data_IF_099717737858
#
_entry.id   IF_099717737858
#
_cell.length_a   1.000
_cell.length_b   1.000
_cell.length_c   1.000
_cell.angle_alpha   90.00
_cell.angle_beta   90.00
_cell.angle_gamma   90.00
#
_symmetry.space_group_name_H-M   'P 1'
#
loop_
_entity.id
_entity.type
_entity.pdbx_description
1 polymer ?
#
# COMPACT_ATOMS: atom_id res chain seq x y z
N UNK A 1 -15.36 -11.03 2.19
CA UNK A 1 -15.99 -10.67 3.81
C UNK A 1 -14.89 -10.01 4.47
N UNK A 2 -15.66 -8.08 5.04
CA UNK A 2 -14.84 -8.14 6.25
C UNK A 2 -14.96 -8.84 7.46
N UNK A 3 -15.35 -9.76 7.89
CA UNK A 3 -15.16 -10.58 8.93
C UNK A 3 -14.14 -11.65 9.52
N UNK A 4 -13.30 -11.65 8.44
CA UNK A 4 -12.09 -12.20 8.99
C UNK A 4 -11.09 -11.13 9.20
N UNK A 5 -10.87 -9.87 9.29
CA UNK A 5 -9.82 -9.24 9.18
C UNK A 5 -9.79 -8.56 11.13
N UNK A 6 -8.80 -8.69 11.19
CA UNK A 6 -8.42 -8.41 12.71
C UNK A 6 -7.34 -6.99 12.96
N UNK A 7 -7.72 -6.33 13.40
CA UNK A 7 -6.98 -5.03 13.60
C UNK A 7 -6.26 -5.31 14.92
N UNK A 8 -4.86 -5.59 14.65
CA UNK A 8 -3.71 -5.85 15.93
C UNK A 8 -4.38 -5.27 17.06
N UNK A 9 -4.00 -3.78 17.47
CA UNK A 9 -4.08 -2.86 18.00
C UNK A 9 -5.25 -3.01 18.79
N UNK A 10 -6.72 -3.63 18.24
CA UNK A 10 -7.75 -3.49 18.84
C UNK A 10 -8.07 -4.78 19.34
N UNK A 11 -7.65 -5.95 18.60
CA UNK A 11 -7.78 -7.50 19.18
C UNK A 11 -6.88 -8.15 19.22
N UNK A 12 -5.99 -7.44 20.12
CA UNK A 12 -4.39 -8.34 20.16
C UNK A 12 -4.55 -9.95 20.71
N UNK A 13 -5.19 -9.83 21.53
CA UNK A 13 -5.49 -11.36 21.82
C UNK A 13 -6.02 -12.33 21.12
N UNK A 14 -6.84 -11.79 20.05
CA UNK A 14 -7.28 -12.90 18.70
C UNK A 14 -5.99 -12.58 18.00
N UNK A 15 -5.08 -11.32 17.48
CA UNK A 15 -4.27 -11.57 16.84
C UNK A 15 -3.12 -12.60 17.36
N UNK A 16 -3.07 -12.46 18.60
CA UNK A 16 -1.55 -13.56 19.04
C UNK A 16 -2.01 -14.94 18.90
N UNK A 17 -4.00 -15.23 19.01
CA UNK A 17 -4.13 -16.45 18.82
C UNK A 17 -3.80 -16.83 17.32
N UNK A 18 -4.36 -16.20 16.42
CA UNK A 18 -4.43 -16.53 14.75
C UNK A 18 -3.04 -16.74 14.30
N UNK A 19 -1.77 -15.82 15.01
CA UNK A 19 -0.22 -16.49 14.76
C UNK A 19 0.18 -17.49 15.12
N UNK A 20 -0.44 -17.94 16.68
CA UNK A 20 0.12 -18.84 17.01
C UNK A 20 -0.41 -20.26 16.73
N UNK A 21 -1.81 -20.20 16.11
CA UNK A 21 -2.54 -21.37 15.25
C UNK A 21 -2.25 -21.74 13.82
N UNK A 22 -1.74 -20.80 13.41
CA UNK A 22 -0.82 -20.80 12.25
C UNK A 22 -0.26 -21.91 11.85
N UNK A 23 -0.48 -22.61 11.10
CA UNK A 23 1.01 -23.29 10.34
C UNK A 23 1.61 -22.38 8.74
N UNK A 24 1.07 -21.73 8.39
CA UNK A 24 1.77 -20.87 7.42
C UNK A 24 1.24 -19.48 7.58
N UNK A 25 2.58 -18.23 7.81
CA UNK A 25 2.54 -16.55 7.97
C UNK A 25 2.74 -15.87 6.67
N UNK A 26 1.53 -15.51 6.18
CA UNK A 26 2.07 -14.49 4.58
C UNK A 26 2.04 -13.39 4.95
N UNK A 27 3.71 -12.66 4.95
CA UNK A 27 3.56 -11.29 5.34
C UNK A 27 3.78 -10.63 3.47
N UNK A 28 2.99 -9.40 4.07
CA UNK A 28 3.04 -8.79 2.60
C UNK A 28 3.03 -7.17 3.11
N UNK A 29 4.27 -6.78 1.82
CA UNK A 29 4.19 -5.17 2.15
C UNK A 29 5.27 -4.90 2.76
N UNK A 30 5.85 -5.41 3.62
CA UNK A 30 7.23 -5.08 4.61
C UNK A 30 8.07 -6.20 4.55
N UNK A 31 9.35 -5.38 4.79
CA UNK A 31 10.58 -5.97 4.68
C UNK A 31 11.46 -6.52 5.83
N UNK A 32 10.95 -6.08 7.05
CA UNK A 32 11.19 -6.45 8.16
C UNK A 32 10.13 -6.44 9.39
N UNK A 33 10.14 -7.37 10.70
CA UNK A 33 9.24 -7.53 11.37
C UNK A 33 9.41 -6.18 12.63
N UNK A 34 9.81 -5.44 12.32
CA UNK A 34 9.93 -3.95 13.12
C UNK A 34 8.86 -3.35 12.80
N UNK A 35 8.28 -3.23 11.54
CA UNK A 35 7.60 -2.30 11.13
C UNK A 35 6.44 -2.65 11.19
N UNK A 36 5.62 -3.81 12.14
CA UNK A 36 4.56 -4.34 12.85
C UNK A 36 4.86 -4.58 14.19
N UNK A 37 5.75 -3.77 14.91
CA UNK A 37 5.68 -3.27 16.39
C UNK A 37 5.35 -4.82 16.81
N UNK A 38 4.54 -4.92 18.15
CA UNK A 38 4.38 -5.89 18.90
C UNK A 38 3.92 -7.47 18.01
N UNK A 39 3.16 -6.97 16.93
CA UNK A 39 2.83 -8.29 16.42
C UNK A 39 4.05 -8.67 15.36
N UNK A 40 5.64 -8.01 15.19
CA UNK A 40 6.39 -8.81 14.75
C UNK A 40 7.05 -9.45 15.34
N UNK A 41 7.11 -9.12 16.91
CA UNK A 41 7.99 -10.57 17.99
C UNK A 41 6.96 -11.63 17.89
N UNK A 42 5.82 -11.49 17.49
CA UNK A 42 4.73 -12.43 17.85
C UNK A 42 4.71 -13.58 16.77
N UNK A 43 4.99 -12.90 15.32
CA UNK A 43 5.45 -13.48 14.05
C UNK A 43 7.03 -14.09 14.37
N UNK A 44 7.69 -13.78 15.09
CA UNK A 44 9.31 -13.87 15.39
C UNK A 44 9.23 -15.28 16.21
N UNK A 45 9.05 -15.39 17.03
CA UNK A 45 8.52 -16.43 18.14
C UNK A 45 7.84 -17.89 17.47
N UNK A 46 6.55 -17.23 16.30
CA UNK A 46 6.16 -18.03 16.07
C UNK A 46 6.54 -19.19 15.07
N UNK A 47 6.22 -20.89 15.27
CA UNK A 47 6.36 -21.91 14.30
C UNK A 47 5.82 -22.01 13.18
N UNK A 48 5.12 -21.03 12.84
CA UNK A 48 4.59 -21.41 11.81
C UNK A 48 5.96 -20.89 10.06
N UNK A 49 5.14 -21.42 9.35
CA UNK A 49 6.60 -21.29 8.22
C UNK A 49 6.21 -19.67 7.64
N UNK A 50 6.88 -19.13 7.75
CA UNK A 50 6.96 -17.80 7.27
C UNK A 50 6.93 -17.40 5.58
N UNK A 51 6.37 -16.63 5.00
CA UNK A 51 6.27 -16.62 3.64
C UNK A 51 6.33 -14.97 3.12
N UNK A 52 7.64 -14.60 3.11
CA UNK A 52 7.34 -12.74 2.68
C UNK A 52 7.28 -12.56 1.06
N UNK A 53 6.08 -11.83 0.72
CA UNK A 53 6.19 -11.36 -0.37
C UNK A 53 6.45 -9.40 -0.17
N UNK A 54 7.30 -9.02 -0.89
CA UNK A 54 8.03 -8.17 -1.04
C UNK A 54 8.15 -6.96 -1.80
N UNK A 55 7.94 -5.72 -2.11
CA UNK A 55 8.92 -5.15 -2.69
C UNK A 55 9.92 -4.33 -2.47
N UNK A 56 10.09 -3.53 -1.53
CA UNK A 56 10.84 -2.73 -0.66
C UNK A 56 12.52 -3.41 -0.44
N UNK A 57 13.27 -2.58 -0.82
CA UNK A 57 14.55 -2.74 -0.39
C UNK A 57 15.32 -3.31 1.02
N UNK A 58 16.43 -3.64 0.58
CA UNK A 58 17.17 -3.96 2.53
C UNK A 58 15.75 -5.16 3.28
N UNK A 59 15.58 -6.07 2.66
CA UNK A 59 14.63 -7.38 3.21
C UNK A 59 15.31 -7.72 4.47
N UNK A 60 15.16 -8.01 6.13
CA UNK A 60 15.36 -8.60 6.97
C UNK A 60 15.60 -10.49 7.22
N UNK A 61 16.26 -11.24 6.90
CA UNK A 61 16.11 -12.73 6.71
C UNK A 61 15.38 -12.95 7.73
N UNK A 62 14.38 -13.43 8.05
CA UNK A 62 13.45 -13.73 8.82
C UNK A 62 12.21 -14.87 8.14
N UNK A 63 11.73 -14.73 7.29
CA UNK A 63 11.39 -15.68 6.82
C UNK A 63 11.83 -16.97 5.98
N UNK A 64 10.92 -18.31 5.99
CA UNK A 64 11.27 -19.35 5.40
C UNK A 64 11.66 -19.30 3.85
N UNK A 65 10.72 -18.46 2.91
CA UNK A 65 10.01 -18.73 1.77
C UNK A 65 10.46 -17.07 1.80
N UNK A 66 11.78 -16.40 0.76
CA UNK A 66 11.15 -15.09 0.61
C UNK A 66 10.86 -14.43 -1.08
N UNK A 67 9.96 -14.37 -1.40
CA UNK A 67 10.16 -13.41 -2.81
C UNK A 67 10.14 -11.81 -2.92
N UNK A 68 11.06 -11.21 -2.90
CA UNK A 68 11.70 -9.94 -2.77
C UNK A 68 11.99 -9.59 -3.74
N UNK A 69 11.27 -8.21 -4.62
CA UNK A 69 11.76 -8.13 -6.12
C UNK A 69 11.94 -5.83 -5.53
N UNK A 70 12.71 -5.53 -5.51
CA UNK A 70 12.60 -4.24 -5.45
C UNK A 70 12.39 -3.53 -6.37
N UNK A 71 12.24 -4.04 -7.86
CA UNK A 71 12.23 -3.40 -9.30
C UNK A 71 10.86 -3.37 -9.25
N UNK A 72 9.90 -3.92 -8.69
CA UNK A 72 8.24 -4.06 -8.77
C UNK A 72 7.92 -3.26 -8.45
N UNK A 73 6.73 -2.29 -8.92
CA UNK A 73 6.22 -1.00 -8.61
C UNK A 73 5.46 -1.25 -7.60
N UNK A 74 4.54 -2.38 -7.39
CA UNK A 74 4.39 -3.24 -6.15
C UNK A 74 4.11 -4.32 -4.97
N UNK A 75 3.92 -4.46 -4.30
CA UNK A 75 4.19 -6.10 -3.79
C UNK A 75 2.52 -6.77 -4.55
N UNK A 76 1.53 -5.72 -4.84
CA UNK A 76 -0.03 -6.43 -5.38
C UNK A 76 0.60 -6.79 -6.32
N UNK A 77 1.48 -6.64 -7.67
CA UNK A 77 1.83 -6.71 -8.77
C UNK A 77 3.15 -7.93 -8.94
N UNK A 78 3.30 -8.41 -7.69
CA UNK A 78 4.36 -9.07 -7.41
C UNK A 78 3.60 -10.71 -6.57
N UNK A 79 2.27 -10.31 -5.91
CA UNK A 79 1.35 -11.28 -5.97
C UNK A 79 0.85 -11.77 -7.59
N UNK A 80 0.17 -10.99 -7.79
CA UNK A 80 -0.51 -11.45 -9.83
C UNK A 80 0.16 -12.51 -10.33
N UNK A 81 1.68 -11.88 -10.30
CA UNK A 81 2.97 -13.07 -10.65
C UNK A 81 2.71 -14.48 -9.81
N UNK A 82 2.87 -14.03 -9.05
CA UNK A 82 3.11 -15.79 -7.89
C UNK A 82 1.68 -16.26 -8.35
N UNK A 83 0.84 -15.52 -8.40
CA UNK A 83 -0.70 -16.40 -8.86
C UNK A 83 -1.06 -16.61 -10.23
N UNK A 84 -0.28 -16.26 -11.31
CA UNK A 84 0.32 -16.70 -12.40
C UNK A 84 0.67 -17.56 -12.67
N UNK A 85 2.15 -17.61 -12.29
CA UNK A 85 3.48 -18.42 -12.45
C UNK A 85 2.87 -19.78 -11.55
N UNK A 86 1.82 -19.87 -10.51
CA UNK A 86 1.33 -21.23 -10.42
C UNK A 86 -0.14 -21.71 -10.94
N UNK A 87 -0.47 -20.87 -12.53
CA UNK A 87 -1.39 -21.14 -13.27
C UNK A 87 -2.85 -20.84 -12.48
N UNK A 88 -3.09 -20.57 -11.38
CA UNK A 88 -4.24 -19.95 -10.71
C UNK A 88 -4.97 -18.86 -11.23
N UNK A 89 -4.48 -17.65 -12.15
CA UNK A 89 -5.25 -16.53 -12.45
C UNK A 89 -6.62 -16.97 -12.66
N UNK A 90 -7.28 -18.06 -13.16
CA UNK A 90 -8.50 -18.39 -13.43
C UNK A 90 -9.65 -18.00 -11.57
N UNK A 91 -8.93 -18.77 -10.54
CA UNK A 91 -9.49 -18.27 -9.10
C UNK A 91 -9.49 -16.63 -8.99
N UNK A 92 -8.91 -15.65 -9.57
CA UNK A 92 -9.10 -14.55 -9.54
C UNK A 92 -10.47 -14.22 -9.83
N UNK A 93 -11.17 -14.12 -8.49
CA UNK A 93 -12.61 -13.67 -8.90
C UNK A 93 -12.45 -11.99 -9.02
N UNK A 94 -13.65 -10.72 -8.92
CA UNK A 94 -13.47 -9.69 -9.41
C UNK A 94 -13.39 -8.95 -7.73
N UNK A 95 -13.37 -9.74 -6.61
CA UNK A 95 -13.24 -8.82 -5.55
C UNK A 95 -11.46 -8.92 -5.45
N UNK A 96 -10.79 -10.08 -5.60
CA UNK A 96 -9.66 -10.49 -5.60
C UNK A 96 -8.60 -9.40 -6.71
N UNK A 97 -9.08 -9.33 -7.93
CA UNK A 97 -8.87 -8.17 -9.29
C UNK A 97 -9.04 -6.77 -8.83
N UNK A 98 -10.56 -6.80 -7.88
CA UNK A 98 -10.13 -5.11 -7.72
C UNK A 98 -8.71 -4.65 -6.67
N UNK A 99 -9.18 -5.65 -5.41
CA UNK A 99 -7.83 -5.32 -4.19
C UNK A 99 -6.58 -5.63 -5.29
N UNK A 100 -6.40 -6.27 -5.79
CA UNK A 100 -4.85 -6.49 -7.03
C UNK A 100 -4.23 -5.28 -7.52
N UNK A 101 -5.65 -4.76 -8.27
CA UNK A 101 -5.80 -3.56 -9.25
C UNK A 101 -5.41 -2.53 -8.11
N UNK A 102 -5.85 -2.11 -7.13
CA UNK A 102 -6.21 -0.96 -5.86
C UNK A 102 -4.69 -1.02 -5.29
N UNK A 103 -3.72 -1.23 -5.25
CA UNK A 103 -2.79 -1.77 -4.98
C UNK A 103 -1.98 -1.65 -5.77
N UNK A 104 -1.61 -2.11 -7.16
CA UNK A 104 -0.76 -1.51 -8.23
C UNK A 104 -1.17 -0.11 -8.85
N UNK A 105 -2.66 0.18 -8.66
CA UNK A 105 -2.60 1.64 -9.04
C UNK A 105 -2.07 2.78 -7.57
N UNK A 106 -2.46 2.45 -6.64
CA UNK A 106 -1.59 3.49 -5.42
C UNK A 106 0.20 3.32 -5.41
N UNK A 107 0.66 2.37 -5.40
CA UNK A 107 1.84 2.02 -5.11
C UNK A 107 2.75 2.74 -6.85
N UNK A 108 2.23 2.58 -7.92
CA UNK A 108 3.01 2.87 -9.13
C UNK A 108 2.53 4.51 -9.36
N UNK A 109 1.49 5.13 -8.38
CA UNK A 109 0.99 6.85 -8.28
C UNK A 109 -0.05 6.67 -9.68
N UNK A 110 -0.34 6.00 -9.84
CA UNK A 110 -1.88 6.03 -11.05
C UNK A 110 -1.08 5.88 -12.59
N UNK A 111 0.05 4.52 -12.16
CA UNK A 111 0.61 4.38 -13.72
C UNK A 111 1.86 5.32 -14.02
N UNK A 112 2.47 5.92 -12.93
CA UNK A 112 2.92 7.51 -13.20
C UNK A 112 4.87 7.19 -13.07
N UNK A 113 5.14 6.12 -12.02
CA UNK A 113 6.38 6.18 -11.32
C UNK A 113 7.36 4.87 -12.25
N UNK A 114 8.40 5.23 -12.57
CA UNK A 114 9.78 4.59 -13.18
C UNK A 114 9.42 2.93 -13.23
N UNK A 115 9.37 2.55 -11.88
CA UNK A 115 8.71 0.81 -12.02
C UNK A 115 7.78 0.16 -13.09
N UNK A 116 6.74 1.08 -13.18
CA UNK A 116 5.67 0.74 -14.15
C UNK A 116 6.55 0.02 -15.46
N UNK A 117 5.89 -1.44 -15.79
CA UNK A 117 6.22 -2.21 -17.35
C UNK A 117 5.15 -2.43 -17.86
N UNK A 118 5.87 -3.05 -18.74
CA UNK A 118 4.97 -3.49 -20.19
C UNK A 118 4.04 -4.68 -18.89
N UNK A 119 4.72 -5.36 -18.31
CA UNK A 119 4.59 -6.77 -17.41
C UNK A 119 2.99 -6.09 -17.01
N UNK A 120 3.41 -4.99 -16.15
CA UNK A 120 2.46 -4.33 -14.99
C UNK A 120 1.46 -4.16 -16.02
N UNK A 121 1.18 -3.49 -17.28
CA UNK A 121 0.11 -3.57 -17.72
C UNK A 121 -0.51 -4.47 -17.96
N UNK A 122 0.11 -5.48 -18.31
CA UNK A 122 -0.31 -6.94 -18.97
C UNK A 122 -1.05 -7.42 -17.76
N UNK A 123 -0.63 -7.71 -16.64
CA UNK A 123 -1.33 -7.63 -15.25
C UNK A 123 -2.46 -7.28 -15.16
N UNK A 124 -2.22 -5.48 -14.93
CA UNK A 124 -3.68 -4.97 -15.02
C UNK A 124 -5.18 -5.21 -16.51
N UNK A 125 -4.17 -5.70 -17.57
CA UNK A 125 -5.44 -6.04 -18.35
C UNK A 125 -6.15 -7.52 -18.17
N UNK A 126 -5.37 -8.16 -17.35
CA UNK A 126 -6.14 -9.35 -16.73
C UNK A 126 -7.05 -9.07 -15.56
N UNK A 127 -6.75 -8.16 -14.63
CA UNK A 127 -7.47 -7.77 -13.64
C UNK A 127 -9.09 -7.31 -14.34
N UNK A 128 -8.78 -6.45 -15.15
CA UNK A 128 -9.78 -5.47 -16.41
C UNK A 128 -10.71 -6.90 -16.54
N UNK A 129 -10.00 -7.70 -17.13
CA UNK A 129 -10.67 -8.81 -17.63
C UNK A 129 -11.62 -9.52 -16.80
N UNK A 130 -10.89 -9.54 -15.31
CA UNK A 130 -11.46 -10.69 -14.51
C UNK A 130 -12.65 -9.91 -13.46
N UNK A 131 -13.16 -8.79 -14.06
CA UNK A 131 -14.10 -7.57 -13.58
C UNK A 131 -13.30 -6.71 -12.81
N UNK A 132 -12.24 -5.96 -12.66
CA UNK A 132 -11.96 -4.90 -11.82
C UNK A 132 -12.49 -4.07 -12.22
N UNK A 133 -13.48 -2.67 -11.59
CA UNK A 133 -13.83 -1.74 -12.13
C UNK A 133 -12.90 -0.79 -11.97
N UNK A 134 -12.19 -0.27 -13.18
CA UNK A 134 -10.91 0.95 -12.54
C UNK A 134 -11.33 1.92 -12.16
N UNK A 135 -12.77 2.36 -12.96
CA UNK A 135 -13.31 3.88 -13.08
C UNK A 135 -14.13 4.27 -11.85
N UNK A 136 -14.60 2.54 -10.80
CA UNK A 136 -14.80 2.47 -9.41
C UNK A 136 -14.16 2.88 -8.34
N UNK A 137 -12.64 2.33 -8.81
CA UNK A 137 -11.22 2.35 -7.78
C UNK A 137 -11.16 3.99 -8.16
N UNK A 138 -10.90 4.40 -9.42
CA UNK A 138 -10.81 4.99 -8.99
C UNK A 138 -10.90 6.75 -8.42
N UNK A 139 -13.09 6.76 -8.30
CA UNK A 139 -13.78 7.88 -8.17
C UNK A 139 -13.38 7.61 -6.34
N UNK A 140 -13.48 6.53 -6.35
CA UNK A 140 -13.37 5.76 -4.56
C UNK A 140 -11.83 6.74 -4.05
N UNK A 141 -10.79 6.56 -4.85
CA UNK A 141 -9.07 6.80 -4.17
C UNK A 141 -8.97 8.18 -4.26
N UNK A 142 -9.78 8.64 -5.59
CA UNK A 142 -8.77 10.46 -6.26
C UNK A 142 -9.98 11.38 -5.92
N UNK A 143 -11.29 10.91 -6.37
CA UNK A 143 -12.37 11.61 -6.64
C UNK A 143 -13.53 11.77 -5.23
N UNK A 144 -13.20 10.88 -4.15
CA UNK A 144 -13.60 10.98 -3.13
C UNK A 144 -13.48 11.88 -2.07
N UNK A 145 -12.48 13.28 -2.13
CA UNK A 145 -12.31 14.05 -1.09
C UNK A 145 -12.92 14.79 -0.30
N UNK A 146 -12.62 14.59 1.18
CA UNK A 146 -13.51 15.57 1.58
C UNK A 146 -13.42 17.04 1.32
N UNK A 147 -14.65 18.03 1.27
CA UNK A 147 -14.10 19.65 1.06
C UNK A 147 -13.24 20.03 1.77
N UNK A 148 -13.19 19.59 3.26
CA UNK A 148 -11.95 20.07 4.36
C UNK A 148 -10.90 20.12 3.71
N UNK A 149 -10.34 18.32 3.06
CA UNK A 149 -9.03 18.04 2.39
C UNK A 149 -8.59 18.61 1.25
N UNK A 150 -9.73 19.33 0.50
CA UNK A 150 -9.46 19.98 -0.57
C UNK A 150 -9.11 21.51 -0.10
N UNK A 151 -9.63 22.08 0.87
CA UNK A 151 -8.98 22.98 1.76
C UNK A 151 -7.78 23.01 2.26
N UNK A 152 -7.47 21.94 2.85
CA UNK A 152 -6.34 21.96 3.32
C UNK A 152 -5.14 21.77 2.64
N UNK A 153 -5.23 21.11 1.31
CA UNK A 153 -4.37 20.92 -0.19
C UNK A 153 -4.14 22.61 -0.46
N UNK A 154 -5.05 23.50 -0.75
CA UNK A 154 -5.29 24.66 -0.56
C UNK A 154 -4.47 25.52 0.15
N UNK A 155 -4.39 25.28 1.38
CA UNK A 155 -3.48 25.99 2.29
C UNK A 155 -1.92 25.28 1.86
N UNK A 156 -1.62 24.13 1.98
CA UNK A 156 -0.54 23.49 1.45
C UNK A 156 0.40 23.83 0.43
N UNK A 157 -0.02 23.94 -0.62
CA UNK A 157 0.50 25.05 -1.95
C UNK A 157 0.53 26.03 -1.56
N UNK A 158 -0.20 26.75 -1.11
CA UNK A 158 -0.26 28.46 -0.63
C UNK A 158 1.42 28.26 -0.02
N UNK A 159 1.64 27.37 1.29
CA UNK A 159 2.90 27.44 2.30
C UNK A 159 3.97 26.44 1.62
N UNK A 160 3.71 26.68 0.50
CA UNK A 160 5.13 25.74 -0.36
C UNK A 160 6.22 26.70 -0.22
N UNK A 161 7.44 26.23 -0.21
CA UNK A 161 8.24 26.85 -0.92
C UNK A 161 9.53 26.48 -1.40
N UNK A 162 9.98 26.66 -2.26
CA UNK A 162 11.09 26.80 -2.97
C UNK A 162 12.04 27.14 -2.81
N UNK A 163 13.40 25.79 -2.37
CA UNK A 163 14.81 26.73 -2.42
C UNK A 163 15.66 26.17 -3.53
N UNK A 164 15.35 26.68 -4.66
CA UNK A 164 16.15 26.35 -5.71
C UNK A 164 17.20 25.85 -5.84
N UNK A 165 18.10 26.71 -5.21
CA UNK A 165 19.84 26.26 -4.82
C UNK A 165 20.44 24.43 -4.51
N UNK A 166 19.39 24.69 -3.78
CA UNK A 166 19.59 23.22 -3.49
C UNK A 166 18.42 22.19 -3.91
N UNK A 167 17.72 22.90 -4.99
CA UNK A 167 16.72 21.89 -5.52
C UNK A 167 15.97 21.17 -4.44
N UNK A 168 14.95 22.00 -3.94
CA UNK A 168 14.30 21.58 -2.48
C UNK A 168 12.93 21.93 -2.41
N UNK A 169 11.59 21.38 -2.14
CA UNK A 169 10.39 22.18 -1.70
C UNK A 169 10.27 21.61 -0.62
N UNK A 170 10.03 22.46 0.27
CA UNK A 170 9.12 21.90 1.45
C UNK A 170 7.46 22.86 2.17
N UNK A 171 6.78 22.30 2.35
CA UNK A 171 5.27 22.73 3.14
C UNK A 171 5.49 22.28 4.29
N UNK A 172 4.85 23.36 5.04
CA UNK A 172 4.77 23.18 6.32
C UNK A 172 3.04 23.48 6.69
N UNK A 173 2.71 23.20 7.46
CA UNK A 173 0.89 23.00 8.24
C UNK A 173 0.82 23.46 9.52
N UNK A 174 0.49 24.62 9.74
CA UNK A 174 0.36 24.50 11.24
C UNK A 174 -0.92 24.26 11.88
N UNK A 175 -1.13 24.15 13.25
CA UNK A 175 -2.20 23.21 14.18
C UNK A 175 -3.15 24.25 13.77
N UNK A 176 -2.99 25.49 13.94
CA UNK A 176 -4.54 26.25 13.16
C UNK A 176 -5.00 26.17 12.14
N UNK A 177 -3.94 26.04 11.15
CA UNK A 177 -4.43 25.44 9.65
C UNK A 177 -4.71 23.93 9.62
N UNK A 178 -4.74 23.56 10.37
CA UNK A 178 -5.59 21.72 10.34
C UNK A 178 -6.53 21.69 11.10
N UNK A 179 -6.54 22.59 12.59
CA UNK A 179 -8.42 22.53 12.95
C UNK A 179 -9.14 23.44 12.28
N UNK A 180 -8.48 24.50 11.67
CA UNK A 180 -9.57 25.15 10.80
C UNK A 180 -9.68 24.27 9.46
N UNK A 181 -9.50 23.39 9.00
CA UNK A 181 -9.81 22.16 7.95
C UNK A 181 -10.05 20.67 8.42
N UNK A 182 -10.74 20.66 9.98
CA UNK A 182 -11.17 19.43 10.42
C UNK A 182 -10.22 18.55 10.08
N UNK A 183 -9.00 18.63 10.58
CA UNK A 183 -7.63 17.38 9.76
C UNK A 183 -8.37 15.76 10.31
N UNK A 184 -8.45 14.86 9.65
CA UNK A 184 -8.19 14.02 9.87
C UNK A 184 -6.71 13.30 9.64
N UNK A 185 -6.52 12.16 10.73
CA UNK A 185 -5.27 11.30 10.02
C UNK A 185 -5.28 10.83 8.29
N UNK A 186 -4.21 10.73 8.05
CA UNK A 186 -4.38 10.51 6.30
C UNK A 186 -4.71 11.80 5.27
N UNK A 187 -5.38 12.79 5.48
CA UNK A 187 -5.67 13.93 5.03
C UNK A 187 -4.12 14.64 4.32
N UNK A 188 -3.44 14.64 4.47
CA UNK A 188 -1.99 15.20 4.34
C UNK A 188 -1.70 14.22 3.64
N UNK A 189 -1.95 12.93 3.04
CA UNK A 189 -0.87 11.86 2.07
C UNK A 189 -1.14 12.41 0.64
N UNK A 190 -0.01 12.21 0.12
CA UNK A 190 0.32 12.38 -1.20
C UNK A 190 0.78 14.35 -1.30
N UNK A 191 0.22 15.50 -0.64
CA UNK A 191 0.69 16.87 -0.29
C UNK A 191 2.09 17.12 -1.08
N UNK A 192 2.87 15.63 -0.37
CA UNK A 192 4.45 16.16 -0.43
C UNK A 192 4.75 15.83 -2.41
N UNK A 193 3.87 15.19 -2.96
CA UNK A 193 4.09 14.82 -4.42
C UNK A 193 3.73 16.19 -5.44
N UNK A 194 3.14 17.44 -4.79
CA UNK A 194 3.23 18.26 -5.32
C UNK A 194 3.98 19.07 -5.57
N UNK A 195 5.31 19.03 -4.67
CA UNK A 195 6.77 19.44 -4.53
C UNK A 195 7.52 18.54 -5.67
N UNK A 196 7.34 17.46 -6.30
CA UNK A 196 7.81 16.77 -7.24
C UNK A 196 7.02 16.99 -8.48
N UNK A 197 6.17 18.03 -8.61
CA UNK A 197 6.00 18.32 -9.91
C UNK A 197 6.16 19.66 -10.62
N UNK A 198 7.37 20.01 -10.07
CA UNK A 198 7.45 21.66 -10.49
C UNK A 198 9.39 21.34 -10.31
#
# INVERSE_FOLDING_TARGET
GHHDVVIYEDEEEKGNKLVTDADFIFTLDFNTLKRIDALGERVAESKAKKIMIDHHQEPDDYADLMFSEPTIGSTCELVYQIIEGLNMVSLINKEVAACIYTGILTDTGSFRFPSVTANTHKAVAVLLERGANHSFIHEQIKDSARPDRLKLLGIALQNMVFLNDVNTAYITLSQDELDACNFQKGDSEGFVNYGLSV
#
